data_IF_492870706252
#
_entry.id   IF_492870706252
#
_cell.length_a   1.000
_cell.length_b   1.000
_cell.length_c   1.000
_cell.angle_alpha   90.00
_cell.angle_beta   90.00
_cell.angle_gamma   90.00
#
_symmetry.space_group_name_H-M   'P 1'
#
loop_
_entity.id
_entity.type
_entity.pdbx_description
1 polymer ?
#
# COMPACT_ATOMS: atom_id res chain seq x y z
N UNK A 1 23.51 57.40 -25.82
CA UNK A 1 23.14 58.79 -26.40
C UNK A 1 23.74 58.53 -27.83
N UNK A 2 24.49 57.77 -28.44
CA UNK A 2 25.45 58.31 -29.46
C UNK A 2 24.28 57.49 -31.00
N UNK A 3 23.47 56.33 -30.61
CA UNK A 3 22.49 56.00 -31.37
C UNK A 3 20.82 56.90 -31.30
N UNK A 4 20.42 57.40 -30.99
CA UNK A 4 19.52 58.19 -30.97
C UNK A 4 19.77 59.68 -31.71
N UNK A 5 21.12 59.66 -31.62
CA UNK A 5 21.37 61.13 -32.63
C UNK A 5 21.50 60.16 -33.80
N UNK A 6 21.99 59.23 -34.55
CA UNK A 6 21.98 58.73 -35.64
C UNK A 6 20.86 58.17 -36.18
N UNK A 7 19.86 57.70 -35.22
CA UNK A 7 18.08 57.79 -35.88
C UNK A 7 17.80 59.27 -36.03
N UNK A 8 18.54 60.28 -35.59
CA UNK A 8 17.78 61.81 -36.03
C UNK A 8 18.31 62.24 -37.02
N UNK A 9 18.33 61.43 -38.32
CA UNK A 9 19.83 62.14 -39.65
C UNK A 9 18.60 62.24 -40.68
N UNK A 10 19.36 63.09 -41.76
CA UNK A 10 18.31 62.81 -43.03
C UNK A 10 18.48 62.37 -43.74
N UNK A 11 17.82 61.36 -44.58
CA UNK A 11 17.75 60.43 -45.56
C UNK A 11 18.78 59.98 -46.15
N UNK A 12 19.72 60.84 -46.52
CA UNK A 12 20.95 61.23 -47.50
C UNK A 12 21.93 60.41 -46.63
N UNK A 13 22.49 61.00 -45.38
CA UNK A 13 22.91 59.83 -44.76
C UNK A 13 22.44 58.41 -44.29
N UNK A 14 21.46 58.30 -44.19
CA UNK A 14 21.35 56.71 -44.21
C UNK A 14 21.46 55.86 -45.49
N UNK A 15 21.31 56.55 -46.47
CA UNK A 15 21.53 56.11 -47.83
C UNK A 15 23.28 55.59 -47.94
N UNK A 16 24.07 56.58 -47.26
CA UNK A 16 25.70 56.83 -47.59
C UNK A 16 26.22 55.32 -46.17
N UNK A 17 25.34 55.26 -45.28
CA UNK A 17 25.66 54.07 -44.75
C UNK A 17 24.35 53.12 -43.96
N UNK A 18 24.57 52.18 -45.41
CA UNK A 18 23.22 51.51 -45.12
C UNK A 18 23.48 50.35 -44.26
N UNK A 19 24.38 49.78 -43.55
CA UNK A 19 24.49 49.00 -42.77
C UNK A 19 25.02 49.17 -40.88
N UNK A 20 25.85 50.39 -40.68
CA UNK A 20 26.12 50.36 -39.76
C UNK A 20 25.12 50.57 -38.21
N UNK A 21 23.71 51.69 -39.08
CA UNK A 21 22.85 51.95 -37.98
C UNK A 21 22.11 50.18 -37.99
N UNK A 22 21.70 49.94 -39.00
CA UNK A 22 20.93 48.72 -38.63
C UNK A 22 21.62 47.37 -37.50
N UNK A 23 23.07 47.50 -37.36
CA UNK A 23 23.63 46.73 -36.80
C UNK A 23 23.91 47.58 -34.95
N UNK A 24 23.81 48.24 -34.74
CA UNK A 24 23.69 49.08 -33.84
C UNK A 24 22.18 49.24 -33.37
N UNK A 25 21.25 49.14 -34.31
CA UNK A 25 19.88 49.08 -33.98
C UNK A 25 19.45 47.55 -33.12
N UNK A 26 19.66 46.52 -33.89
CA UNK A 26 20.04 45.15 -33.64
C UNK A 26 20.37 45.19 -32.19
N UNK A 27 21.69 45.58 -32.04
CA UNK A 27 22.39 45.49 -30.84
C UNK A 27 21.66 46.16 -29.55
N UNK A 28 20.73 47.63 -29.97
CA UNK A 28 19.79 48.19 -28.79
C UNK A 28 18.84 47.17 -28.82
N UNK A 29 17.81 46.54 -29.91
CA UNK A 29 16.45 45.53 -29.42
C UNK A 29 17.69 44.37 -29.19
N UNK A 30 18.23 43.69 -28.85
CA UNK A 30 18.69 42.62 -28.19
C UNK A 30 19.12 42.67 -26.62
N UNK A 31 20.04 43.89 -26.54
CA UNK A 31 20.06 44.60 -24.98
C UNK A 31 18.90 44.38 -24.65
N UNK A 32 17.52 45.34 -25.53
CA UNK A 32 16.44 45.52 -24.46
C UNK A 32 15.97 43.86 -24.14
N UNK A 33 15.93 43.04 -25.24
CA UNK A 33 15.60 41.84 -24.84
C UNK A 33 15.67 40.95 -23.57
N UNK A 34 17.03 41.22 -23.59
CA UNK A 34 17.94 40.52 -22.50
C UNK A 34 17.88 41.31 -21.36
N UNK A 35 17.31 42.66 -21.06
CA UNK A 35 17.14 42.71 -19.62
C UNK A 35 15.51 42.80 -19.40
N UNK A 36 14.81 42.66 -20.43
CA UNK A 36 13.07 42.22 -20.36
C UNK A 36 13.02 40.64 -19.75
N UNK A 37 14.09 39.92 -19.95
CA UNK A 37 14.01 38.34 -19.89
C UNK A 37 14.55 38.46 -18.48
N UNK A 38 15.89 39.28 -17.87
CA UNK A 38 16.13 39.59 -16.84
C UNK A 38 15.13 39.93 -15.47
N UNK A 39 14.05 41.02 -16.19
CA UNK A 39 12.76 41.46 -15.26
C UNK A 39 11.89 40.94 -15.34
N UNK A 40 11.49 39.55 -16.19
CA UNK A 40 10.52 38.41 -16.15
C UNK A 40 10.20 37.75 -14.91
N UNK A 41 11.00 37.78 -14.36
CA UNK A 41 11.20 36.71 -12.71
C UNK A 41 10.10 37.47 -11.82
N UNK A 42 11.05 38.84 -11.43
CA UNK A 42 10.56 39.91 -11.08
C UNK A 42 9.29 40.64 -11.22
N UNK A 43 9.00 40.78 -12.02
CA UNK A 43 7.96 41.86 -12.65
C UNK A 43 6.91 40.99 -13.84
N UNK A 44 5.95 41.21 -13.09
CA UNK A 44 4.93 40.86 -14.43
C UNK A 44 4.47 42.43 -14.80
N UNK A 45 4.68 41.90 -16.02
CA UNK A 45 4.35 43.60 -16.95
C UNK A 45 3.42 43.62 -17.47
N UNK A 46 2.89 44.56 -16.63
CA UNK A 46 0.67 44.31 -17.05
C UNK A 46 0.19 45.51 -18.05
N UNK A 47 1.60 46.37 -18.42
CA UNK A 47 1.55 47.13 -19.25
C UNK A 47 2.85 47.24 -20.43
N UNK A 48 2.47 47.45 -21.49
CA UNK A 48 3.53 47.46 -22.79
C UNK A 48 5.01 48.50 -21.85
N UNK A 49 5.91 48.04 -21.70
CA UNK A 49 7.15 49.09 -21.50
C UNK A 49 7.99 49.43 -23.18
N UNK A 50 8.25 50.53 -22.83
CA UNK A 50 9.20 50.92 -24.10
C UNK A 50 9.79 49.96 -25.02
N UNK A 51 10.43 48.90 -23.90
CA UNK A 51 11.33 48.20 -24.26
C UNK A 51 10.28 46.73 -24.90
N UNK A 52 8.95 46.70 -24.83
CA UNK A 52 8.08 46.03 -25.70
C UNK A 52 8.16 46.79 -26.82
N UNK A 53 7.54 47.86 -26.69
CA UNK A 53 7.35 48.57 -27.93
C UNK A 53 8.65 48.66 -28.98
N UNK A 54 9.86 48.68 -28.25
CA UNK A 54 10.54 48.62 -28.86
C UNK A 54 10.86 47.32 -30.03
N UNK A 55 10.96 45.86 -29.28
CA UNK A 55 10.81 44.77 -29.74
C UNK A 55 9.47 44.56 -30.77
N UNK A 56 8.37 44.92 -30.42
CA UNK A 56 7.07 44.70 -30.97
C UNK A 56 7.09 45.66 -31.87
N UNK A 57 7.86 46.80 -32.64
CA UNK A 57 7.85 48.02 -33.43
C UNK A 57 8.15 47.64 -34.93
N UNK A 58 7.07 47.20 -35.72
CA UNK A 58 7.82 46.72 -37.59
C UNK A 58 8.11 47.97 -37.96
N UNK A 59 8.00 49.17 -37.58
CA UNK A 59 8.65 50.75 -38.26
C UNK A 59 9.80 51.01 -38.38
N UNK A 60 10.99 50.14 -37.76
CA UNK A 60 12.52 49.66 -38.30
C UNK A 60 12.39 49.34 -39.35
N UNK A 61 11.90 48.43 -39.61
CA UNK A 61 12.07 47.56 -41.00
C UNK A 61 11.14 48.61 -42.15
N UNK A 62 10.65 49.51 -41.97
CA UNK A 62 10.13 50.51 -43.15
C UNK A 62 11.25 51.08 -44.09
N UNK A 63 12.47 51.68 -43.32
CA UNK A 63 13.52 52.01 -43.52
C UNK A 63 14.47 51.36 -44.88
N UNK A 64 14.44 50.28 -44.83
CA UNK A 64 15.14 49.19 -46.06
C UNK A 64 13.96 48.95 -47.07
N UNK A 65 12.48 48.81 -46.62
CA UNK A 65 11.33 49.11 -47.78
C UNK A 65 11.55 50.16 -48.71
N UNK A 66 12.33 51.22 -47.88
CA UNK A 66 11.68 53.25 -48.26
C UNK A 66 13.00 52.60 -49.34
N UNK A 67 14.31 52.51 -49.19
CA UNK A 67 15.21 52.27 -49.98
C UNK A 67 15.09 51.22 -51.01
N UNK A 68 14.34 50.19 -51.08
CA UNK A 68 14.12 49.58 -52.20
C UNK A 68 13.12 50.01 -53.07
N UNK A 69 12.03 50.74 -52.43
CA UNK A 69 11.16 51.49 -53.74
C UNK A 69 11.95 52.57 -54.42
N UNK A 70 13.09 52.82 -53.58
CA UNK A 70 13.76 54.45 -53.62
C UNK A 70 14.41 53.49 -55.00
N UNK A 71 15.38 53.28 -55.14
CA UNK A 71 16.10 52.40 -56.47
C UNK A 71 15.16 51.37 -56.79
N UNK A 72 13.77 51.25 -56.88
CA UNK A 72 13.45 50.61 -57.81
C UNK A 72 12.80 51.53 -58.66
N UNK A 73 12.36 52.76 -58.11
CA UNK A 73 11.80 53.92 -58.95
C UNK A 73 13.27 54.84 -59.59
N UNK A 74 14.11 55.13 -59.02
CA UNK A 74 15.40 55.00 -59.71
C UNK A 74 15.94 54.40 -61.49
N UNK A 75 15.52 53.30 -60.74
CA UNK A 75 15.83 52.09 -61.57
C UNK A 75 14.65 52.33 -62.98
N UNK A 76 13.84 52.07 -62.38
CA UNK A 76 11.95 52.81 -63.91
C UNK A 76 12.69 54.23 -64.11
N UNK A 77 13.07 55.12 -64.03
CA UNK A 77 13.55 56.18 -64.29
C UNK A 77 14.39 56.22 -65.19
N UNK A 78 15.46 55.49 -65.02
CA UNK A 78 16.67 55.27 -66.21
C UNK A 78 15.95 54.22 -67.22
N UNK A 79 15.19 53.36 -66.89
CA UNK A 79 14.50 52.63 -67.96
C UNK A 79 14.02 53.72 -69.40
N UNK A 80 13.07 54.40 -68.72
CA UNK A 80 12.32 55.34 -69.45
C UNK A 80 13.32 56.40 -70.15
N UNK A 81 14.26 56.89 -69.49
CA UNK A 81 15.43 57.06 -70.40
C UNK A 81 15.59 56.73 -71.48
N UNK A 82 16.14 55.42 -71.47
CA UNK A 82 16.75 54.45 -72.59
C UNK A 82 15.58 54.70 -73.91
N UNK A 83 16.33 55.24 -75.18
CA UNK A 83 15.85 55.44 -76.12
C UNK A 83 15.68 54.47 -76.97
N UNK A 84 16.24 53.05 -76.44
CA UNK A 84 15.76 51.99 -77.11
C UNK A 84 14.40 51.32 -77.27
N UNK A 85 13.91 51.35 -75.92
CA UNK A 85 12.48 51.17 -75.36
C UNK A 85 11.47 52.20 -75.93
N UNK A 86 12.35 53.77 -75.87
CA UNK A 86 11.28 54.59 -76.77
C UNK A 86 10.91 53.72 -77.98
N UNK A 87 11.54 53.81 -78.86
CA UNK A 87 11.71 53.39 -80.26
C UNK A 87 11.02 52.21 -80.14
N UNK A 88 10.67 51.00 -79.40
CA UNK A 88 9.97 50.10 -79.86
C UNK A 88 8.86 50.22 -79.52
N UNK A 89 8.05 50.81 -78.30
CA UNK A 89 6.67 51.67 -78.37
C UNK A 89 6.47 52.44 -79.31
N UNK A 90 6.96 53.15 -79.89
CA UNK A 90 6.80 54.06 -80.90
C UNK A 90 7.41 53.52 -82.12
N UNK A 91 6.73 52.37 -83.36
CA UNK A 91 7.67 52.04 -84.22
C UNK A 91 7.56 52.79 -85.86
N UNK A 92 6.37 54.56 -85.08
CA UNK A 92 6.72 55.38 -86.06
C UNK A 92 7.60 56.93 -85.87
N UNK A 93 8.42 56.44 -84.71
CA UNK A 93 9.84 57.19 -84.87
C UNK A 93 10.54 57.35 -85.83
N UNK A 94 10.75 58.13 -86.86
CA UNK A 94 11.47 58.49 -87.50
C UNK A 94 12.36 59.58 -87.63
N UNK A 95 13.99 59.43 -87.90
CA UNK A 95 14.90 60.16 -88.04
C UNK A 95 14.22 61.32 -89.01
N UNK A 96 14.08 63.09 -89.01
CA UNK A 96 13.91 64.27 -89.44
C UNK A 96 14.08 64.79 -88.80
N UNK A 97 14.70 65.83 -89.73
CA UNK A 97 15.36 67.43 -88.84
C UNK A 97 13.95 68.15 -88.66
N UNK A 98 13.08 68.06 -87.58
CA UNK A 98 11.88 69.10 -87.42
C UNK A 98 10.99 67.98 -87.22
N UNK A 99 9.22 68.82 -87.14
CA UNK A 99 8.26 67.83 -86.41
C UNK A 99 7.57 68.21 -87.62
N UNK A 100 6.38 67.47 -88.17
CA UNK A 100 5.45 68.26 -88.65
C UNK A 100 4.20 68.68 -87.55
N UNK A 101 3.28 69.93 -87.73
CA UNK A 101 2.31 70.77 -87.17
C UNK A 101 1.85 69.54 -86.18
N UNK A 102 1.97 69.68 -84.90
CA UNK A 102 1.03 68.57 -84.51
C UNK A 102 1.79 67.34 -83.61
N UNK A 103 2.87 66.88 -83.99
CA UNK A 103 3.49 65.89 -83.39
C UNK A 103 4.39 66.35 -82.71
N UNK A 104 5.37 65.40 -82.00
CA UNK A 104 6.76 65.65 -80.82
C UNK A 104 7.87 65.30 -81.23
N UNK A 105 8.71 66.08 -81.03
CA UNK A 105 10.18 66.43 -81.16
C UNK A 105 10.79 65.60 -80.31
N UNK A 106 11.34 64.33 -80.57
CA UNK A 106 12.64 63.51 -79.70
C UNK A 106 13.94 63.76 -79.72
N UNK A 107 14.25 64.62 -78.65
CA UNK A 107 15.91 64.98 -78.73
C UNK A 107 16.69 63.59 -77.77
N UNK A 108 17.20 62.85 -78.09
CA UNK A 108 17.83 62.16 -77.98
C UNK A 108 19.70 62.87 -77.37
N UNK A 109 20.25 62.58 -76.45
CA UNK A 109 21.30 62.67 -75.59
C UNK A 109 22.36 61.46 -75.23
N UNK A 110 23.58 61.95 -75.77
CA UNK A 110 24.39 60.99 -74.96
C UNK A 110 25.11 61.05 -73.55
N UNK A 111 25.60 60.22 -72.67
CA UNK A 111 26.02 59.90 -71.43
C UNK A 111 26.65 61.54 -71.02
N UNK A 112 27.26 62.42 -72.13
CA UNK A 112 27.58 63.72 -71.80
C UNK A 112 26.60 64.48 -72.30
N UNK A 113 25.04 64.67 -71.89
CA UNK A 113 23.84 65.45 -72.18
C UNK A 113 24.28 66.47 -73.50
N UNK A 114 25.13 65.58 -75.07
CA UNK A 114 25.05 66.33 -75.70
C UNK A 114 24.05 66.07 -76.71
N UNK A 115 23.19 66.45 -77.49
CA UNK A 115 22.45 65.91 -78.71
C UNK A 115 23.32 65.19 -79.36
N UNK A 116 22.50 64.36 -79.81
CA UNK A 116 23.27 63.40 -81.08
C UNK A 116 22.41 63.45 -82.28
N UNK A 117 21.07 62.88 -81.92
CA UNK A 117 19.88 62.88 -82.95
C UNK A 117 18.97 63.49 -82.71
N UNK A 118 18.06 63.96 -84.15
CA UNK A 118 16.54 64.45 -83.94
C UNK A 118 15.76 63.06 -84.44
N UNK A 119 14.26 62.49 -83.62
CA UNK A 119 13.25 62.27 -84.18
C UNK A 119 12.72 62.91 -84.26
N UNK A 120 11.44 62.68 -84.97
CA UNK A 120 10.13 63.05 -85.04
C UNK A 120 9.41 61.74 -84.42
N UNK A 121 8.14 62.41 -84.05
CA UNK A 121 6.65 61.33 -83.65
C UNK A 121 5.46 61.98 -84.50
N UNK A 122 4.78 61.43 -85.34
CA UNK A 122 3.55 62.28 -85.94
C UNK A 122 2.24 62.66 -85.38
N UNK A 123 2.27 62.14 -84.06
CA UNK A 123 1.17 62.53 -83.33
C UNK A 123 2.17 63.27 -81.88
N UNK A 124 0.99 63.80 -81.26
CA UNK A 124 1.40 64.33 -80.14
C UNK A 124 1.44 62.85 -78.82
N UNK A 125 2.69 63.23 -78.47
CA UNK A 125 2.69 62.32 -76.79
C UNK A 125 3.07 62.91 -75.82
N UNK A 126 2.16 62.78 -74.95
CA UNK A 126 2.02 63.65 -73.58
C UNK A 126 2.62 62.21 -72.30
N UNK A 127 2.99 62.24 -71.62
CA UNK A 127 3.70 61.59 -70.71
C UNK A 127 2.73 61.10 -69.77
N UNK A 128 1.60 60.29 -70.38
CA UNK A 128 0.41 59.49 -69.12
C UNK A 128 1.02 59.14 -67.75
N UNK A 129 0.99 60.06 -66.69
CA UNK A 129 1.13 59.19 -65.21
C UNK A 129 0.94 57.83 -65.52
N UNK A 130 1.31 56.28 -65.86
CA UNK A 130 1.44 55.64 -65.71
C UNK A 130 1.22 54.84 -64.39
N UNK A 131 -0.28 53.94 -64.10
CA UNK A 131 0.30 53.07 -62.54
C UNK A 131 0.98 52.66 -62.42
N UNK A 132 2.61 52.94 -61.87
CA UNK A 132 3.45 52.04 -61.92
C UNK A 132 3.38 51.30 -60.69
N UNK A 133 3.21 49.93 -61.82
CA UNK A 133 3.25 48.50 -60.38
C UNK A 133 4.27 48.97 -59.17
N UNK A 134 3.44 48.72 -58.35
CA UNK A 134 4.27 48.92 -56.92
C UNK A 134 5.34 47.46 -56.70
N UNK A 135 6.47 47.72 -56.24
CA UNK A 135 7.52 46.97 -56.01
C UNK A 135 6.67 45.80 -55.38
N UNK A 136 7.22 44.25 -54.80
CA UNK A 136 6.20 43.63 -54.12
C UNK A 136 7.46 43.70 -53.08
N UNK A 137 6.89 43.85 -52.07
CA UNK A 137 8.10 44.32 -50.87
C UNK A 137 8.04 42.63 -50.08
N UNK A 138 9.50 42.30 -49.54
CA UNK A 138 9.68 41.41 -48.84
C UNK A 138 8.76 41.37 -46.99
N UNK A 139 8.19 40.88 -46.55
CA UNK A 139 8.13 40.60 -45.43
C UNK A 139 9.04 40.74 -44.78
N UNK A 140 9.40 41.60 -43.89
CA UNK A 140 10.74 41.73 -42.68
C UNK A 140 10.44 39.97 -42.11
N UNK A 141 11.59 39.70 -41.82
CA UNK A 141 11.24 38.48 -40.43
C UNK A 141 11.41 39.20 -39.13
N UNK A 142 10.10 39.33 -38.99
CA UNK A 142 10.15 40.28 -37.44
C UNK A 142 10.03 39.07 -36.43
N UNK A 143 10.79 38.31 -36.14
CA UNK A 143 11.21 37.47 -34.93
C UNK A 143 12.92 37.99 -34.98
N UNK A 144 12.94 38.44 -33.35
CA UNK A 144 14.03 38.79 -33.40
C UNK A 144 15.24 36.98 -33.16
N UNK A 145 16.11 37.11 -33.74
CA UNK A 145 17.11 35.66 -33.51
C UNK A 145 16.90 35.27 -31.83
N UNK A 146 17.37 35.97 -30.93
CA UNK A 146 17.25 35.52 -29.58
C UNK A 146 16.34 34.81 -29.23
N UNK A 147 15.47 35.13 -29.59
CA UNK A 147 13.73 34.47 -28.96
C UNK A 147 13.52 32.68 -29.13
N UNK A 148 14.53 32.27 -30.14
CA UNK A 148 14.53 30.65 -30.29
C UNK A 148 15.49 30.08 -29.30
N UNK A 149 16.16 30.77 -28.73
CA UNK A 149 17.09 29.94 -28.19
C UNK A 149 16.55 29.79 -26.35
N UNK A 150 15.57 30.83 -26.14
CA UNK A 150 15.24 31.28 -24.70
C UNK A 150 13.97 31.40 -24.43
N UNK A 151 13.23 31.62 -25.55
CA UNK A 151 11.80 32.65 -25.69
C UNK A 151 11.07 31.32 -24.77
N UNK A 152 10.27 30.57 -25.86
CA UNK A 152 9.55 29.72 -26.16
C UNK A 152 10.42 28.44 -25.56
N UNK A 153 10.33 27.79 -24.65
CA UNK A 153 10.92 26.51 -24.70
C UNK A 153 9.50 25.95 -24.31
N UNK A 154 9.54 25.25 -25.75
CA UNK A 154 8.40 24.05 -26.11
C UNK A 154 8.53 23.09 -24.46
N UNK A 155 7.55 23.76 -23.86
CA UNK A 155 7.96 22.12 -22.56
C UNK A 155 6.56 21.05 -23.28
N UNK A 156 7.36 19.68 -23.10
CA UNK A 156 6.41 18.96 -24.01
C UNK A 156 5.21 18.79 -22.24
N UNK A 157 4.10 18.07 -23.23
CA UNK A 157 3.21 17.89 -22.54
C UNK A 157 3.19 17.57 -21.53
N UNK A 158 2.53 18.08 -19.86
CA UNK A 158 2.96 17.89 -18.75
C UNK A 158 2.73 16.11 -18.50
N UNK A 159 1.42 14.96 -19.40
CA UNK A 159 1.80 13.96 -19.95
C UNK A 159 2.86 13.40 -20.14
N UNK A 160 3.53 13.70 -21.08
CA UNK A 160 5.09 13.56 -21.67
C UNK A 160 6.19 13.74 -21.55
N UNK A 161 6.31 14.77 -20.19
CA UNK A 161 7.19 15.08 -19.08
C UNK A 161 7.13 14.39 -18.24
N UNK A 162 5.78 14.44 -18.09
CA UNK A 162 5.90 13.00 -16.54
C UNK A 162 6.21 11.38 -16.81
N UNK A 163 5.43 11.07 -18.33
CA UNK A 163 6.29 9.89 -18.62
C UNK A 163 7.27 9.72 -18.99
N UNK A 164 8.42 10.90 -19.35
CA UNK A 164 9.62 10.74 -19.24
C UNK A 164 10.71 10.31 -17.85
N UNK A 165 10.00 11.26 -16.71
CA UNK A 165 10.58 11.18 -15.50
C UNK A 165 10.09 9.90 -14.88
N UNK A 166 8.57 9.74 -15.40
CA UNK A 166 8.38 8.53 -14.53
C UNK A 166 9.29 7.24 -15.20
N UNK A 167 9.73 6.54 -16.60
CA UNK A 167 10.42 5.57 -17.22
C UNK A 167 12.26 6.26 -16.25
N UNK A 168 12.57 7.33 -16.16
CA UNK A 168 13.40 7.39 -15.28
C UNK A 168 13.50 6.93 -14.14
N UNK A 169 12.55 7.15 -13.45
CA UNK A 169 12.73 6.77 -11.97
C UNK A 169 12.07 5.75 -11.16
N UNK A 170 11.18 5.24 -12.76
CA UNK A 170 10.12 3.53 -12.19
C UNK A 170 11.26 2.59 -12.01
N UNK A 171 12.97 2.41 -12.46
CA UNK A 171 13.91 1.35 -11.64
C UNK A 171 13.99 1.73 -10.40
N UNK A 172 14.65 3.00 -9.93
CA UNK A 172 14.78 2.98 -8.42
C UNK A 172 13.06 3.12 -7.48
N UNK A 173 12.53 3.73 -8.34
CA UNK A 173 11.03 3.05 -7.19
C UNK A 173 10.88 1.82 -7.37
N UNK A 174 10.83 0.42 -8.27
CA UNK A 174 10.57 -0.64 -8.14
C UNK A 174 11.63 -1.19 -7.71
N UNK A 175 12.84 -0.67 -7.10
CA UNK A 175 13.91 -1.05 -6.24
C UNK A 175 13.88 -1.08 -5.01
N UNK A 176 13.07 0.27 -4.27
CA UNK A 176 12.80 0.86 -2.77
C UNK A 176 11.56 0.09 -2.60
N UNK A 177 10.50 -0.42 -3.52
CA UNK A 177 9.60 -1.55 -2.94
C UNK A 177 9.80 -2.82 -3.06
N UNK A 178 10.70 -3.18 -3.96
CA UNK A 178 11.61 -4.83 -3.46
C UNK A 178 12.23 -4.80 -2.53
N UNK A 179 13.37 -3.65 -1.89
CA UNK A 179 13.71 -3.65 -0.64
C UNK A 179 13.10 -3.71 0.15
N UNK A 180 12.01 -2.73 0.90
CA UNK A 180 10.96 -3.40 0.94
C UNK A 180 9.88 -4.15 1.41
N UNK A 181 9.72 -5.10 0.17
CA UNK A 181 9.05 -6.56 0.25
C UNK A 181 10.44 -7.17 0.97
N UNK A 182 11.23 -7.26 0.93
CA UNK A 182 12.45 -8.26 0.89
C UNK A 182 12.85 -8.01 2.47
N UNK A 183 12.76 -6.88 2.96
CA UNK A 183 12.92 -6.30 4.33
C UNK A 183 11.52 -7.14 5.12
N UNK A 184 10.64 -6.87 4.73
CA UNK A 184 9.21 -7.44 4.99
C UNK A 184 9.30 -8.87 5.33
N UNK A 185 9.91 -9.87 4.34
CA UNK A 185 9.98 -10.82 3.81
C UNK A 185 10.96 -11.14 4.88
N UNK A 186 12.08 -11.09 5.10
CA UNK A 186 13.17 -11.34 6.29
C UNK A 186 12.49 -11.06 7.78
N UNK A 187 11.24 -10.53 7.84
CA UNK A 187 10.74 -9.94 8.87
C UNK A 187 9.60 -11.06 9.63
N UNK A 188 9.76 -11.65 8.46
CA UNK A 188 8.21 -12.62 8.47
C UNK A 188 8.68 -13.92 8.60
N UNK A 189 9.80 -14.32 7.86
CA UNK A 189 10.95 -15.30 8.15
C UNK A 189 11.53 -15.15 9.46
N UNK A 190 12.14 -14.37 10.39
CA UNK A 190 12.66 -14.03 11.46
C UNK A 190 11.58 -14.60 12.63
N UNK A 191 10.23 -14.03 12.16
CA UNK A 191 9.01 -14.71 13.47
C UNK A 191 8.47 -16.07 12.69
N UNK A 192 8.64 -16.43 11.68
CA UNK A 192 8.08 -17.81 11.42
C UNK A 192 9.47 -18.63 12.38
N UNK A 193 10.60 -18.42 12.61
CA UNK A 193 11.75 -19.22 12.41
C UNK A 193 11.57 -19.35 14.06
N UNK A 194 11.78 -18.24 14.62
CA UNK A 194 11.35 -17.79 15.85
C UNK A 194 10.45 -18.69 16.72
N UNK A 195 8.81 -18.92 16.16
CA UNK A 195 7.98 -19.40 16.24
C UNK A 195 7.53 -20.87 16.00
N UNK A 196 9.10 -21.34 15.10
CA UNK A 196 9.11 -22.69 14.53
C UNK A 196 9.65 -22.86 16.01
N UNK A 197 10.97 -22.59 16.27
CA UNK A 197 11.49 -22.75 17.85
C UNK A 197 11.08 -22.82 18.79
N UNK A 198 9.90 -22.02 19.14
CA UNK A 198 8.95 -21.64 20.11
C UNK A 198 8.36 -22.86 20.45
N UNK A 199 7.60 -23.58 19.41
CA UNK A 199 6.58 -24.41 18.64
C UNK A 199 7.20 -26.18 18.80
N UNK A 200 8.79 -25.89 18.57
CA UNK A 200 9.16 -27.04 18.43
C UNK A 200 10.03 -27.45 20.04
N UNK A 201 10.25 -26.83 21.27
CA UNK A 201 10.39 -26.12 22.23
C UNK A 201 9.27 -26.77 23.07
N UNK A 202 7.98 -26.56 22.93
CA UNK A 202 7.41 -26.81 23.44
C UNK A 202 6.56 -28.32 23.04
N UNK A 203 6.56 -28.84 21.76
CA UNK A 203 6.73 -29.99 21.76
C UNK A 203 7.84 -31.13 21.93
N UNK A 204 8.94 -30.44 22.63
CA UNK A 204 9.59 -31.10 22.93
C UNK A 204 9.72 -31.53 24.40
N UNK A 205 9.04 -30.28 25.01
CA UNK A 205 8.89 -30.17 26.54
C UNK A 205 7.44 -31.46 27.01
N UNK A 206 6.56 -31.27 25.76
CA UNK A 206 5.51 -32.51 25.76
C UNK A 206 5.83 -33.56 25.78
N UNK A 207 6.37 -33.92 24.56
CA UNK A 207 7.19 -34.80 24.81
C UNK A 207 7.70 -35.66 25.59
N UNK A 208 8.64 -34.73 26.55
CA UNK A 208 9.38 -35.25 27.53
C UNK A 208 8.09 -35.50 28.75
N UNK A 209 6.93 -34.20 29.15
CA UNK A 209 5.96 -35.23 30.12
C UNK A 209 5.00 -36.13 29.56
N UNK A 210 4.75 -36.61 28.52
CA UNK A 210 4.08 -37.43 28.36
C UNK A 210 4.74 -39.06 28.33
N UNK A 211 6.45 -38.77 27.89
CA UNK A 211 6.95 -39.72 28.53
C UNK A 211 7.63 -39.59 29.72
N UNK A 212 7.64 -38.92 30.73
CA UNK A 212 7.57 -38.99 31.77
C UNK A 212 6.15 -39.22 33.25
N UNK A 213 5.42 -38.94 31.93
CA UNK A 213 3.67 -39.55 32.50
C UNK A 213 3.62 -41.25 32.14
N UNK A 214 3.72 -41.66 30.82
CA UNK A 214 3.84 -43.04 30.54
C UNK A 214 4.72 -44.09 31.78
N UNK A 215 6.34 -43.07 31.76
CA UNK A 215 7.18 -44.05 32.87
C UNK A 215 6.56 -44.29 33.72
N UNK A 216 5.96 -43.18 34.98
CA UNK A 216 4.93 -43.10 35.84
C UNK A 216 3.94 -44.12 35.61
N UNK A 217 3.22 -44.51 35.14
CA UNK A 217 1.98 -45.03 34.38
C UNK A 217 2.41 -46.18 34.68
N UNK A 218 3.52 -46.63 33.69
CA UNK A 218 4.18 -48.45 33.72
C UNK A 218 4.98 -48.35 34.90
N UNK A 219 5.35 -48.09 35.55
CA UNK A 219 6.19 -48.25 36.94
C UNK A 219 4.79 -48.09 38.22
N UNK A 220 3.92 -47.32 38.01
CA UNK A 220 3.15 -47.36 38.61
C UNK A 220 1.86 -48.42 38.43
N UNK A 221 2.05 -48.83 36.98
CA UNK A 221 1.28 -50.62 36.84
C UNK A 221 2.31 -51.59 37.18
N UNK A 222 3.41 -51.89 36.94
CA UNK A 222 4.44 -52.55 37.30
C UNK A 222 4.37 -53.12 39.16
N UNK A 223 4.47 -52.11 39.47
CA UNK A 223 3.89 -51.73 41.03
C UNK A 223 2.71 -52.36 41.59
N UNK A 224 1.60 -51.98 40.97
CA UNK A 224 0.68 -52.92 41.10
C UNK A 224 0.64 -53.69 40.79
N UNK A 225 0.92 -54.37 39.36
CA UNK A 225 1.13 -55.79 39.08
C UNK A 225 2.06 -56.60 40.17
N UNK A 226 3.00 -56.08 40.78
CA UNK A 226 4.01 -56.31 41.80
C UNK A 226 3.07 -56.97 43.01
N UNK A 227 2.23 -55.51 43.50
CA UNK A 227 1.79 -55.67 44.79
C UNK A 227 1.09 -56.82 44.73
N UNK A 228 0.11 -56.70 43.59
CA UNK A 228 -1.39 -57.48 43.26
C UNK A 228 -1.04 -59.50 42.94
N UNK A 229 0.31 -59.54 42.24
CA UNK A 229 0.96 -61.11 42.31
C UNK A 229 1.50 -60.93 44.14
N UNK A 230 2.27 -60.17 44.43
CA UNK A 230 2.37 -60.50 46.10
C UNK A 230 1.71 -60.08 47.04
N UNK A 231 0.29 -60.19 47.01
CA UNK A 231 -0.98 -59.86 47.22
C UNK A 231 -1.59 -61.24 47.20
N UNK A 232 -1.64 -61.88 45.85
CA UNK A 232 -2.39 -63.08 44.95
C UNK A 232 -1.17 -64.17 45.56
N UNK A 233 -0.12 -63.92 45.65
CA UNK A 233 0.71 -65.64 45.85
C UNK A 233 0.92 -65.50 47.73
N UNK A 234 0.41 -64.03 48.48
CA UNK A 234 0.47 -64.23 49.99
C UNK A 234 -0.82 -64.47 50.48
N UNK A 235 -2.30 -64.21 49.94
CA UNK A 235 -3.13 -65.16 50.01
C UNK A 235 -3.57 -66.80 49.51
N UNK A 236 -2.48 -67.04 48.44
CA UNK A 236 -2.38 -68.69 48.00
C UNK A 236 -1.81 -69.06 49.21
N UNK A 237 -0.72 -68.32 49.52
CA UNK A 237 0.09 -69.01 51.16
C UNK A 237 -1.02 -68.99 51.95
N UNK A 238 -1.57 -68.08 52.52
CA UNK A 238 -2.71 -67.89 53.58
C UNK A 238 -3.69 -69.04 53.55
N UNK A 239 -4.34 -69.25 52.25
CA UNK A 239 -5.12 -70.10 51.83
C UNK A 239 -4.70 -71.70 51.84
N UNK A 240 -3.25 -71.83 51.26
CA UNK A 240 -2.48 -73.24 51.39
C UNK A 240 -1.67 -73.20 52.89
N UNK A 241 -1.42 -72.16 53.56
CA UNK A 241 -0.46 -72.68 54.94
C UNK A 241 -1.09 -72.09 56.21
N UNK A 242 -2.24 -71.08 56.28
CA UNK A 242 -3.15 -71.40 57.46
C UNK A 242 -2.21 -70.21 58.19
N UNK A 243 -1.21 -69.31 58.08
CA UNK A 243 -0.55 -68.53 58.61
C UNK A 243 -0.36 -67.42 57.91
N UNK A 244 -0.64 -66.24 59.02
CA UNK A 244 -0.59 -64.74 58.72
C UNK A 244 1.08 -64.24 59.18
N UNK A 245 1.32 -63.89 58.34
CA UNK A 245 2.79 -63.33 58.04
C UNK A 245 3.08 -61.62 58.58
N UNK A 246 3.71 -61.08 59.59
CA UNK A 246 3.66 -59.71 59.86
C UNK A 246 3.90 -58.40 59.26
N UNK A 247 4.44 -58.53 57.82
CA UNK A 247 5.23 -57.62 57.44
C UNK A 247 4.35 -56.92 56.44
N UNK A 248 3.00 -57.32 56.40
CA UNK A 248 2.10 -56.62 55.03
C UNK A 248 0.85 -55.49 56.12
N UNK A 249 1.66 -54.75 56.85
CA UNK A 249 0.88 -53.62 57.56
C UNK A 249 1.31 -52.58 56.98
N UNK A 250 0.38 -52.17 55.60
CA UNK A 250 0.28 -51.02 54.92
C UNK A 250 -0.60 -50.43 54.16
N UNK A 251 -1.14 -51.46 53.74
CA UNK A 251 -2.42 -51.07 52.64
C UNK A 251 -3.40 -52.31 52.56
N UNK A 252 -3.87 -52.54 53.83
CA UNK A 252 -5.17 -53.15 53.73
C UNK A 252 -6.15 -52.53 53.07
N UNK A 253 -5.93 -52.99 51.98
CA UNK A 253 -7.83 -53.15 50.78
C UNK A 253 -8.57 -53.40 52.62
N UNK A 254 -9.33 -52.78 53.21
CA UNK A 254 -10.64 -53.36 53.82
C UNK A 254 -10.80 -54.41 52.70
N UNK A 255 -10.85 -55.53 52.82
CA UNK A 255 -11.36 -57.09 52.11
C UNK A 255 -12.89 -56.83 52.51
N UNK A 256 -13.98 -56.06 51.51
CA UNK A 256 -14.89 -56.10 51.17
C UNK A 256 -15.46 -57.75 50.80
N UNK A 257 -16.26 -58.81 51.92
CA UNK A 257 -16.51 -59.68 52.17
C UNK A 257 -17.49 -60.08 50.58
N UNK A 258 -18.13 -59.29 50.51
CA UNK A 258 -18.94 -58.80 49.14
C UNK A 258 -17.56 -57.87 48.53
N UNK A 259 -17.60 -58.34 46.94
CA UNK A 259 -17.02 -58.63 46.00
C UNK A 259 -17.88 -57.07 45.03
N UNK A 260 -18.87 -57.17 44.96
CA UNK A 260 -19.65 -56.05 44.33
C UNK A 260 -19.49 -54.94 44.88
N UNK A 261 -19.97 -55.03 46.50
CA UNK A 261 -19.73 -53.51 47.55
C UNK A 261 -18.43 -52.98 47.11
N UNK A 262 -17.56 -54.02 47.03
CA UNK A 262 -16.17 -53.34 46.93
C UNK A 262 -15.86 -52.66 45.76
N UNK A 263 -16.57 -52.90 44.64
CA UNK A 263 -16.67 -52.56 42.97
C UNK A 263 -16.86 -51.58 43.15
N UNK A 264 -18.19 -51.15 43.69
CA UNK A 264 -18.95 -50.38 43.61
C UNK A 264 -18.13 -48.91 44.28
N UNK A 265 -17.24 -49.16 45.82
CA UNK A 265 -17.18 -48.26 46.24
C UNK A 265 -15.54 -47.95 46.19
N UNK A 266 -14.59 -49.05 44.84
CA UNK A 266 -14.03 -48.45 43.94
C UNK A 266 -14.31 -47.63 42.92
N UNK A 267 -15.37 -47.76 42.30
CA UNK A 267 -15.64 -47.02 41.09
C UNK A 267 -16.16 -45.95 41.96
N UNK A 268 -16.81 -45.56 42.83
CA UNK A 268 -16.71 -44.34 43.95
C UNK A 268 -15.78 -43.32 43.84
N UNK A 269 -14.59 -44.24 44.27
CA UNK A 269 -12.71 -43.56 44.75
C UNK A 269 -12.64 -43.21 43.25
N UNK A 270 -13.07 -43.68 42.09
CA UNK A 270 -11.97 -43.60 41.00
C UNK A 270 -13.00 -42.47 40.48
N UNK A 271 -13.88 -42.64 40.48
CA UNK A 271 -15.16 -41.29 40.18
C UNK A 271 -14.68 -39.70 40.66
N UNK A 272 -14.41 -40.42 41.86
CA UNK A 272 -14.37 -38.93 43.01
C UNK A 272 -12.52 -38.46 42.39
N UNK A 273 -11.55 -39.35 42.66
CA UNK A 273 -10.39 -38.70 41.67
C UNK A 273 -10.29 -38.37 40.47
N UNK A 274 -11.45 -38.78 39.34
CA UNK A 274 -11.97 -38.28 38.40
C UNK A 274 -11.78 -36.57 38.61
N UNK A 275 -12.90 -36.47 39.54
CA UNK A 275 -13.49 -35.11 39.99
C UNK A 275 -12.71 -34.31 39.97
N UNK A 276 -11.51 -34.67 41.14
CA UNK A 276 -10.45 -33.52 41.72
C UNK A 276 -9.31 -33.53 40.40
N UNK A 277 -8.89 -33.81 39.46
CA UNK A 277 -7.77 -34.30 38.93
C UNK A 277 -8.62 -32.68 37.45
N UNK A 278 -9.99 -33.45 37.22
CA UNK A 278 -10.71 -32.28 36.34
C UNK A 278 -11.11 -31.04 36.82
N UNK A 279 -11.28 -30.38 38.26
CA UNK A 279 -11.26 -29.29 38.88
C UNK A 279 -9.74 -28.77 38.62
N UNK A 280 -8.82 -29.56 38.90
CA UNK A 280 -7.36 -28.76 38.88
C UNK A 280 -7.03 -28.77 37.23
N UNK A 281 -7.28 -29.28 36.52
CA UNK A 281 -7.47 -29.28 35.07
C UNK A 281 -7.87 -27.84 34.78
N UNK A 282 -9.49 -27.49 35.23
CA UNK A 282 -10.74 -26.61 35.19
C UNK A 282 -9.59 -25.24 35.69
N UNK A 283 -9.28 -25.18 36.69
CA UNK A 283 -8.31 -24.29 37.08
C UNK A 283 -7.24 -23.58 36.67
N UNK A 284 -6.33 -24.58 36.13
CA UNK A 284 -5.38 -24.42 35.42
C UNK A 284 -5.27 -23.54 33.86
N UNK A 285 -6.39 -23.83 33.55
CA UNK A 285 -6.77 -23.75 31.93
C UNK A 285 -6.58 -22.22 31.65
N UNK A 286 -5.59 -21.92 30.71
CA UNK A 286 -5.35 -20.71 30.49
C UNK A 286 -6.31 -19.79 29.04
N UNK A 287 -7.03 -20.25 28.82
CA UNK A 287 -8.21 -20.05 28.00
C UNK A 287 -9.34 -20.58 27.96
N UNK A 288 -10.51 -19.44 27.42
CA UNK A 288 -12.09 -19.60 27.42
C UNK A 288 -12.05 -21.30 26.92
N UNK A 289 -11.83 -21.38 26.33
CA UNK A 289 -11.90 -22.56 25.11
C UNK A 289 -11.88 -23.87 26.15
N UNK A 290 -10.66 -23.79 26.79
CA UNK A 290 -10.21 -24.91 27.29
C UNK A 290 -11.18 -24.89 29.11
N UNK A 291 -11.57 -23.80 29.33
CA UNK A 291 -12.11 -23.83 30.16
C UNK A 291 -13.86 -24.68 30.29
N UNK A 292 -14.21 -24.18 29.22
CA UNK A 292 -15.67 -24.74 28.90
C UNK A 292 -15.58 -25.91 28.56
N UNK A 293 -14.45 -26.35 28.14
CA UNK A 293 -14.08 -28.19 27.65
C UNK A 293 -14.17 -28.55 29.30
N UNK A 294 -13.65 -28.43 30.14
CA UNK A 294 -13.37 -29.02 31.42
C UNK A 294 -14.40 -28.79 32.24
N UNK A 295 -15.26 -27.79 32.12
CA UNK A 295 -16.49 -27.79 32.89
C UNK A 295 -17.30 -28.57 32.65
N UNK A 296 -17.31 -28.88 31.02
CA UNK A 296 -18.27 -30.09 30.61
C UNK A 296 -18.01 -31.13 31.30
N UNK A 297 -16.59 -31.61 30.85
CA UNK A 297 -16.34 -32.91 31.67
C UNK A 297 -16.41 -32.88 32.82
N UNK A 298 -16.52 -32.18 33.91
CA UNK A 298 -16.32 -32.39 35.14
C UNK A 298 -18.15 -32.28 35.64
N UNK A 299 -19.10 -31.41 34.83
CA UNK A 299 -20.56 -31.68 34.68
C UNK A 299 -20.73 -33.30 34.65
N UNK A 300 -20.59 -33.89 33.66
CA UNK A 300 -20.42 -35.55 33.23
C UNK A 300 -19.81 -36.38 34.72
N UNK A 301 -18.52 -35.79 34.50
CA UNK A 301 -18.05 -36.53 36.15
C UNK A 301 -18.89 -36.59 37.54
N UNK A 302 -19.55 -35.74 37.80
CA UNK A 302 -20.55 -34.98 38.64
C UNK A 302 -21.75 -35.59 38.94
N UNK A 303 -22.12 -35.96 37.63
CA UNK A 303 -23.37 -36.93 36.92
C UNK A 303 -23.05 -38.48 37.81
N UNK A 304 -21.79 -38.68 37.08
CA UNK A 304 -21.40 -40.54 37.11
C UNK A 304 -21.09 -40.16 38.72
N UNK A 305 -20.39 -39.47 39.45
CA UNK A 305 -20.35 -39.78 40.86
C UNK A 305 -21.46 -40.06 41.83
N UNK A 306 -22.84 -38.92 41.40
CA UNK A 306 -23.79 -38.94 41.60
C UNK A 306 -24.40 -40.46 42.01
N UNK A 307 -24.39 -40.81 40.39
CA UNK A 307 -25.00 -42.03 40.12
C UNK A 307 -24.33 -43.20 40.95
N UNK A 308 -23.44 -43.73 40.90
CA UNK A 308 -22.51 -44.22 42.18
C UNK A 308 -22.55 -44.32 43.18
N UNK A 309 -23.01 -42.68 43.84
CA UNK A 309 -23.28 -42.75 45.52
C UNK A 309 -24.78 -43.36 45.67
N UNK A 310 -25.58 -43.10 44.73
CA UNK A 310 -27.00 -43.87 44.62
C UNK A 310 -27.15 -45.41 44.64
N UNK A 311 -26.39 -45.89 43.37
CA UNK A 311 -26.42 -47.67 43.43
C UNK A 311 -25.74 -47.86 44.51
N UNK A 312 -24.70 -47.55 44.69
CA UNK A 312 -24.06 -48.14 46.68
C UNK A 312 -24.75 -48.04 47.53
N UNK A 313 -25.93 -47.14 47.93
CA UNK A 313 -26.68 -46.62 48.84
C UNK A 313 -27.58 -47.41 48.82
N UNK A 314 -28.66 -47.55 47.60
CA UNK A 314 -29.34 -48.95 46.82
C UNK A 314 -28.99 -49.98 47.47
N UNK A 315 -27.56 -50.83 47.03
CA UNK A 315 -27.24 -51.90 47.34
C UNK A 315 -26.79 -52.35 48.65
N UNK A 316 -27.01 -51.30 49.07
CA UNK A 316 -26.69 -51.50 51.11
C UNK A 316 -27.66 -51.49 51.67
N UNK A 317 -29.17 -50.98 51.08
CA UNK A 317 -30.20 -51.08 51.24
C UNK A 317 -30.82 -52.60 51.09
N UNK A 318 -30.53 -52.93 49.96
CA UNK A 318 -31.09 -54.17 49.02
C UNK A 318 -30.49 -55.29 49.78
N UNK A 319 -29.08 -55.19 49.84
CA UNK A 319 -28.63 -56.36 50.43
C UNK A 319 -28.77 -56.60 52.10
N UNK A 320 -29.50 -55.08 52.51
CA UNK A 320 -29.30 -55.43 54.10
C UNK A 320 -28.11 -55.22 55.08
N UNK A 321 -26.78 -54.76 53.85
CA UNK A 321 -25.51 -54.92 54.13
C UNK A 321 -25.38 -54.51 56.02
N UNK A 322 -24.84 -54.53 56.90
CA UNK A 322 -24.68 -53.79 58.34
C UNK A 322 -23.28 -52.68 58.22
N UNK A 323 -23.81 -51.77 58.33
CA UNK A 323 -23.36 -50.63 58.78
C UNK A 323 -22.51 -49.83 60.12
N UNK A 324 -22.27 -50.59 60.94
CA UNK A 324 -21.99 -50.27 62.14
C UNK A 324 -20.28 -49.71 61.88
N UNK A 325 -19.94 -49.32 62.89
CA UNK A 325 -18.32 -49.30 62.53
C UNK A 325 -17.32 -50.09 62.72
N UNK A 326 -16.75 -49.98 61.55
CA UNK A 326 -15.17 -51.39 61.53
C UNK A 326 -16.05 -52.14 60.83
N UNK A 327 -17.40 -52.01 59.90
CA UNK A 327 -17.83 -53.63 58.95
C UNK A 327 -17.42 -52.67 57.44
N UNK A 328 -17.18 -53.56 56.23
CA UNK A 328 -17.63 -53.57 55.08
C UNK A 328 -19.10 -52.15 54.63
N UNK A 329 -19.77 -52.30 55.14
CA UNK A 329 -20.90 -51.47 54.73
C UNK A 329 -20.54 -50.21 55.37
N UNK A 330 -20.12 -49.68 56.54
CA UNK A 330 -20.14 -48.72 57.35
C UNK A 330 -18.81 -47.49 56.47
N UNK A 331 -17.77 -48.41 55.68
CA UNK A 331 -16.60 -47.96 54.73
C UNK A 331 -17.40 -47.40 53.73
N UNK A 332 -17.83 -48.39 53.14
CA UNK A 332 -19.01 -48.11 51.49
C UNK A 332 -19.72 -46.55 52.19
N UNK A 333 -20.41 -46.55 53.54
CA UNK A 333 -21.00 -45.52 53.73
C UNK A 333 -20.27 -44.04 54.10
N UNK A 334 -18.80 -44.68 54.37
CA UNK A 334 -17.70 -43.13 54.57
C UNK A 334 -17.31 -42.58 53.25
N UNK A 335 -17.29 -44.09 52.25
CA UNK A 335 -16.96 -43.69 50.93
C UNK A 335 -18.23 -42.34 50.12
N UNK A 336 -19.63 -42.92 50.35
CA UNK A 336 -20.79 -42.27 49.79
C UNK A 336 -20.49 -41.12 50.83
N UNK A 337 -20.27 -40.75 51.79
CA UNK A 337 -20.10 -39.16 52.04
C UNK A 337 -19.08 -38.58 51.64
N UNK A 338 -17.51 -39.36 51.33
CA UNK A 338 -16.73 -38.23 50.71
C UNK A 338 -16.60 -37.99 49.53
N UNK A 339 -17.68 -39.03 48.60
CA UNK A 339 -18.29 -38.62 47.26
C UNK A 339 -19.44 -37.68 47.36
N UNK A 340 -20.30 -37.34 48.42
CA UNK A 340 -21.15 -36.30 48.78
C UNK A 340 -20.89 -34.74 48.58
N UNK A 341 -19.64 -35.03 49.73
CA UNK A 341 -18.63 -33.92 50.04
C UNK A 341 -17.76 -33.13 48.69
N UNK A 342 -17.48 -34.03 47.58
CA UNK A 342 -17.39 -33.80 46.56
C UNK A 342 -17.96 -33.17 45.79
N UNK A 343 -19.19 -33.57 45.48
CA UNK A 343 -20.26 -33.08 44.72
C UNK A 343 -20.72 -31.87 45.45
N UNK A 344 -20.48 -31.07 46.54
CA UNK A 344 -20.80 -29.38 47.19
C UNK A 344 -20.75 -28.56 45.72
N UNK A 345 -21.72 -28.39 45.96
CA UNK A 345 -21.97 -26.46 44.93
C UNK A 345 -21.93 -27.15 43.64
N UNK A 346 -21.91 -28.70 43.38
CA UNK A 346 -22.55 -28.95 42.16
C UNK A 346 -24.41 -29.31 41.43
N UNK A 347 -24.89 -29.46 40.70
CA UNK A 347 -26.31 -29.50 40.08
C UNK A 347 -26.13 -31.09 40.31
N UNK A 348 -25.35 -32.10 40.66
CA UNK A 348 -25.37 -33.66 40.68
C UNK A 348 -25.41 -33.67 42.10
N UNK A 349 -25.17 -32.60 42.70
CA UNK A 349 -25.23 -33.30 44.94
C UNK A 349 -27.30 -33.34 45.00
N UNK A 350 -28.23 -32.44 43.85
CA UNK A 350 -29.51 -33.13 44.18
C UNK A 350 -29.71 -33.95 43.58
N UNK A 351 -29.09 -34.91 43.05
CA UNK A 351 -29.22 -35.85 42.12
C UNK A 351 -29.15 -36.85 43.49
N UNK A 352 -27.45 -37.08 43.80
CA UNK A 352 -27.50 -37.70 44.84
C UNK A 352 -27.85 -37.58 46.19
N UNK A 353 -28.55 -36.55 46.56
CA UNK A 353 -29.04 -36.34 47.84
C UNK A 353 -30.70 -36.89 47.39
N UNK A 354 -31.65 -36.35 46.26
CA UNK A 354 -32.75 -37.59 46.11
C UNK A 354 -32.57 -38.81 45.98
N UNK A 355 -31.45 -39.11 45.45
CA UNK A 355 -31.11 -40.76 45.44
C UNK A 355 -30.86 -41.06 46.68
N UNK A 356 -30.43 -40.44 47.80
CA UNK A 356 -30.10 -41.06 49.00
C UNK A 356 -30.96 -41.10 49.93
N UNK A 357 -31.68 -39.79 50.00
CA UNK A 357 -33.36 -39.61 50.62
C UNK A 357 -34.62 -40.52 49.88
N UNK A 358 -34.43 -41.42 48.75
CA UNK A 358 -35.03 -42.21 48.42
C UNK A 358 -34.98 -43.03 48.98
N UNK A 359 -33.31 -43.92 49.34
CA UNK A 359 -33.24 -44.75 49.81
C UNK A 359 -33.59 -45.00 51.35
N UNK A 360 -33.28 -43.65 51.60
CA UNK A 360 -33.00 -43.39 53.33
C UNK A 360 -34.96 -43.72 53.59
N UNK A 361 -35.71 -43.22 52.81
CA UNK A 361 -37.11 -43.65 53.41
C UNK A 361 -37.86 -45.11 52.74
N UNK A 362 -37.17 -45.61 52.02
CA UNK A 362 -37.36 -46.87 51.28
C UNK A 362 -36.86 -47.91 52.46
N UNK A 363 -35.73 -48.14 53.08
CA UNK A 363 -34.87 -48.99 53.76
C UNK A 363 -35.55 -49.37 54.95
N UNK A 364 -35.13 -50.65 55.09
CA UNK A 364 -35.94 -51.19 56.06
C UNK A 364 -34.54 -51.62 57.19
N UNK A 365 -33.27 -51.32 56.93
CA UNK A 365 -32.12 -51.19 57.85
C UNK A 365 -32.23 -50.10 58.69
N UNK A 366 -32.33 -50.01 60.12
CA UNK A 366 -32.02 -48.79 60.78
C UNK A 366 -30.79 -48.34 60.95
N UNK A 367 -29.76 -49.33 60.73
CA UNK A 367 -28.61 -48.47 61.01
C UNK A 367 -28.25 -47.74 59.72
N UNK A 368 -28.01 -48.39 58.36
CA UNK A 368 -27.99 -47.39 57.63
C UNK A 368 -29.08 -46.26 57.63
N UNK A 369 -30.35 -46.16 57.75
CA UNK A 369 -31.22 -45.18 57.54
C UNK A 369 -30.34 -44.00 58.99
N UNK A 370 -29.95 -44.63 59.93
CA UNK A 370 -29.15 -43.67 60.80
C UNK A 370 -28.29 -42.98 60.20
N UNK A 371 -27.28 -43.92 59.54
CA UNK A 371 -25.78 -43.49 58.81
C UNK A 371 -26.46 -42.64 58.51
N UNK A 372 -26.91 -42.18 56.92
CA UNK A 372 -27.97 -41.93 56.32
C UNK A 372 -27.92 -40.36 56.53
N UNK A 373 -28.94 -41.19 57.53
CA UNK A 373 -29.46 -39.23 57.83
C UNK A 373 -28.49 -38.38 58.91
N UNK A 374 -27.36 -38.79 59.14
CA UNK A 374 -26.16 -38.17 60.09
C UNK A 374 -25.53 -37.43 58.97
N UNK A 375 -25.66 -37.74 57.64
CA UNK A 375 -24.61 -37.10 56.74
C UNK A 375 -25.50 -36.51 55.99
N UNK A 376 -26.70 -36.53 56.22
CA UNK A 376 -27.36 -34.79 55.56
C UNK A 376 -27.66 -33.72 56.40
N UNK A 377 -27.57 -34.09 57.00
CA UNK A 377 -26.99 -32.80 58.10
C UNK A 377 -26.54 -31.69 58.26
N UNK A 378 -25.53 -31.78 57.05
CA UNK A 378 -24.18 -30.86 57.39
C UNK A 378 -25.07 -30.33 55.59
#
# INVERSE_FOLDING_TARGET
>A
NNTRRKLNQPYTTYRDDPTSWHKELRATVEAAGEFKYHLSPVVKTDFNTPFDTLIGSTQVYWLPWLDEILQWKEGKNDERLLFGRFADQHPQVEHFGGVVRGGTLVLVHDEANTVVADFMLPYHYHEEPVDEEEPTLTRPFLRPPFVVDKGIKIVPSRTTAFNREWVKRKPEIEQRVDDRIDLQNKYIDDKIEVQGKYVQSRLDDHGKYIQEKTDWQSRSIDQMRESYFNVFQGSLDVIRTGTTDPKMQGITAAGFDDKYLGLLVDEGRLRQQKVDVLTQQAEKAGTREMQTYYQQQLGEAHEALAQTVQQTTDYLSQTGTNVVPGTAGYSAVLQVSSAMNTLAGSTALETAVSGVNNVMSGTKNTSLKLALGTMMNF
#
